data_IF_652398109344
#
_entry.id   IF_652398109344
#
_cell.length_a   1.000
_cell.length_b   1.000
_cell.length_c   1.000
_cell.angle_alpha   90.00
_cell.angle_beta   90.00
_cell.angle_gamma   90.00
#
_symmetry.space_group_name_H-M   'P 1'
#
loop_
_entity.id
_entity.type
_entity.pdbx_description
1 polymer ?
#
# COMPACT_ATOMS: atom_id res chain seq x y z
N UNK A 1 -47.52 -18.39 -26.83
CA UNK A 1 -45.98 -19.20 -26.57
C UNK A 1 -44.86 -19.45 -27.36
N UNK A 2 -44.96 -19.18 -28.40
CA UNK A 2 -43.93 -19.08 -29.83
C UNK A 2 -43.21 -17.98 -29.60
N UNK A 3 -43.73 -16.94 -29.16
CA UNK A 3 -43.26 -15.35 -29.02
C UNK A 3 -41.98 -15.85 -28.02
N UNK A 4 -41.89 -16.27 -27.35
CA UNK A 4 -41.19 -16.42 -26.31
C UNK A 4 -39.99 -16.78 -26.24
N UNK A 5 -40.22 -18.05 -26.93
CA UNK A 5 -38.65 -18.90 -27.83
C UNK A 5 -38.37 -18.10 -28.75
N UNK A 6 -38.67 -16.86 -29.34
CA UNK A 6 -37.83 -16.32 -30.33
C UNK A 6 -37.29 -15.19 -29.97
N UNK A 7 -37.36 -14.81 -28.32
CA UNK A 7 -37.16 -13.74 -27.81
C UNK A 7 -35.34 -13.71 -27.75
N UNK A 8 -34.58 -12.38 -28.27
CA UNK A 8 -33.40 -12.24 -28.57
C UNK A 8 -32.60 -11.89 -27.33
N UNK A 9 -31.85 -12.92 -27.24
CA UNK A 9 -30.49 -13.15 -26.13
C UNK A 9 -30.33 -11.36 -26.08
N UNK A 10 -30.04 -11.11 -24.59
CA UNK A 10 -30.01 -9.76 -24.88
C UNK A 10 -27.91 -10.17 -24.90
N UNK A 11 -27.45 -8.91 -25.92
CA UNK A 11 -25.85 -8.94 -25.71
C UNK A 11 -25.69 -8.32 -24.74
N UNK A 12 -24.67 -9.13 -24.62
CA UNK A 12 -23.58 -9.10 -23.57
C UNK A 12 -22.89 -7.30 -23.38
N UNK A 13 -22.79 -7.25 -22.30
CA UNK A 13 -22.03 -5.17 -23.06
C UNK A 13 -20.52 -5.72 -22.01
N UNK A 14 -19.85 -5.15 -23.07
CA UNK A 14 -18.22 -5.01 -22.63
C UNK A 14 -18.10 -4.08 -21.80
N UNK A 15 -18.18 -4.10 -20.84
CA UNK A 15 -17.51 -3.39 -19.51
C UNK A 15 -16.51 -4.23 -18.76
N UNK A 16 -15.13 -3.49 -19.00
CA UNK A 16 -14.49 -3.59 -18.26
C UNK A 16 -13.93 -3.30 -16.67
N UNK A 17 -14.10 -1.64 -17.06
CA UNK A 17 -13.97 -0.91 -15.69
C UNK A 17 -15.25 -0.67 -15.02
N UNK A 18 -14.72 -0.20 -13.70
CA UNK A 18 -15.68 -0.17 -12.64
C UNK A 18 -15.03 0.86 -12.27
N UNK A 19 -15.88 1.95 -12.12
CA UNK A 19 -15.21 3.53 -11.20
C UNK A 19 -16.19 3.78 -10.00
N UNK A 20 -17.21 3.85 -10.15
CA UNK A 20 -18.46 4.23 -9.22
C UNK A 20 -20.05 3.16 -9.61
N UNK A 21 -19.21 1.89 -8.65
CA UNK A 21 -20.33 0.63 -8.75
C UNK A 21 -20.51 0.42 -7.45
N UNK A 22 -21.79 -0.50 -7.34
CA UNK A 22 -22.02 -0.70 -5.98
C UNK A 22 -21.76 -2.45 -6.21
N UNK A 23 -20.95 -2.68 -5.28
CA UNK A 23 -20.62 -4.43 -5.25
C UNK A 23 -21.46 -5.44 -5.98
N UNK A 24 -22.84 -4.71 -5.81
CA UNK A 24 -24.07 -5.88 -6.31
C UNK A 24 -23.91 -5.64 -8.36
N UNK A 25 -23.91 -4.58 -8.47
CA UNK A 25 -23.61 -3.95 -9.54
C UNK A 25 -22.39 -4.41 -10.53
N UNK A 26 -21.62 -4.65 -9.71
CA UNK A 26 -20.47 -5.09 -10.09
C UNK A 26 -19.88 -6.99 -10.34
N UNK A 27 -21.07 -7.72 -9.15
CA UNK A 27 -20.99 -9.12 -9.35
C UNK A 27 -21.99 -9.23 -10.09
N UNK A 28 -23.07 -8.94 -9.90
CA UNK A 28 -23.89 -8.86 -11.29
C UNK A 28 -23.01 -8.50 -12.64
N UNK A 29 -22.50 -7.63 -12.93
CA UNK A 29 -21.91 -7.57 -14.05
C UNK A 29 -20.70 -8.46 -14.92
N UNK A 30 -19.94 -9.04 -13.64
CA UNK A 30 -19.00 -10.40 -13.84
C UNK A 30 -19.70 -11.91 -13.98
N UNK A 31 -21.44 -11.84 -13.44
CA UNK A 31 -22.16 -12.98 -13.62
C UNK A 31 -22.67 -12.85 -15.09
N UNK A 32 -23.31 -11.36 -15.81
CA UNK A 32 -24.02 -10.96 -16.69
C UNK A 32 -23.06 -11.32 -17.98
N UNK A 33 -22.20 -10.40 -17.69
CA UNK A 33 -21.63 -10.21 -19.36
C UNK A 33 -20.20 -10.62 -18.96
N UNK A 34 -19.00 -10.20 -18.41
CA UNK A 34 -17.89 -10.62 -19.00
C UNK A 34 -17.44 -11.41 -17.17
N UNK A 35 -17.02 -12.12 -17.10
CA UNK A 35 -16.22 -12.56 -15.81
C UNK A 35 -14.57 -12.02 -15.52
N UNK A 36 -14.57 -10.91 -15.96
CA UNK A 36 -13.01 -9.89 -15.89
C UNK A 36 -13.67 -8.55 -15.20
N UNK A 37 -12.99 -8.11 -14.55
CA UNK A 37 -12.90 -6.85 -14.24
C UNK A 37 -11.90 -5.92 -13.71
N UNK A 38 -11.83 -4.45 -13.91
CA UNK A 38 -11.30 -4.16 -12.90
C UNK A 38 -11.79 -2.80 -12.50
N UNK A 39 -11.36 -2.58 -10.83
CA UNK A 39 -11.73 -1.07 -9.76
C UNK A 39 -10.78 -0.57 -10.27
N UNK A 40 -10.25 0.31 -11.47
CA UNK A 40 -9.65 1.12 -11.45
C UNK A 40 -9.47 2.53 -11.34
N UNK A 41 -8.79 3.45 -10.33
CA UNK A 41 -9.20 5.07 -10.29
C UNK A 41 -8.20 5.56 -9.79
N UNK A 42 -7.86 6.85 -10.60
CA UNK A 42 -6.83 7.58 -10.30
C UNK A 42 -7.49 8.46 -9.16
N UNK A 43 -8.14 8.60 -8.65
CA UNK A 43 -8.91 9.61 -7.10
C UNK A 43 -9.25 8.34 -6.63
N UNK A 44 -9.07 7.38 -6.00
CA UNK A 44 -9.50 6.09 -5.14
C UNK A 44 -9.72 6.34 -3.39
N UNK A 45 -10.09 7.57 -3.36
CA UNK A 45 -10.54 8.22 -1.70
C UNK A 45 -11.85 7.81 -1.67
N UNK A 46 -12.20 7.95 -3.00
CA UNK A 46 -14.19 7.70 -2.81
C UNK A 46 -14.14 6.14 -3.16
N UNK A 47 -13.45 5.74 -3.94
CA UNK A 47 -13.66 4.04 -4.40
C UNK A 47 -13.13 3.05 -2.68
N UNK A 48 -12.02 3.84 -2.05
CA UNK A 48 -11.40 3.46 -0.46
C UNK A 48 -12.75 3.41 0.27
N UNK A 49 -13.47 4.28 -0.08
CA UNK A 49 -15.14 4.62 1.20
C UNK A 49 -16.76 3.82 0.53
N UNK A 50 -16.01 3.58 -0.97
CA UNK A 50 -17.05 2.90 -1.70
C UNK A 50 -17.39 1.65 -1.55
N UNK A 51 -18.82 1.28 -1.71
CA UNK A 51 -19.92 0.44 -0.83
C UNK A 51 -18.99 -1.28 -1.89
N UNK A 52 -18.72 -1.06 -3.37
CA UNK A 52 -17.93 -1.98 -3.97
C UNK A 52 -16.83 -2.71 -3.30
N UNK A 53 -15.74 -1.45 -3.15
CA UNK A 53 -14.55 -2.01 -2.06
C UNK A 53 -14.69 -2.68 -0.81
N UNK A 54 -15.64 -2.09 0.15
CA UNK A 54 -16.01 -2.41 1.45
C UNK A 54 -16.92 -3.98 1.61
N UNK A 55 -16.91 -4.60 0.28
CA UNK A 55 -17.02 -6.07 0.70
C UNK A 55 -15.75 -6.87 0.35
N UNK A 56 -14.98 -6.95 1.49
CA UNK A 56 -13.84 -7.95 1.61
C UNK A 56 -13.56 -8.69 1.36
N UNK A 57 -14.69 -9.87 1.89
CA UNK A 57 -14.53 -11.36 1.24
C UNK A 57 -14.40 -11.55 -0.03
N UNK A 58 -15.37 -11.12 -0.55
CA UNK A 58 -15.62 -11.09 -2.02
C UNK A 58 -14.38 -10.71 -2.77
N UNK A 59 -14.12 -9.46 -2.27
CA UNK A 59 -12.98 -9.08 -3.12
C UNK A 59 -11.82 -9.98 -3.19
N UNK A 60 -11.57 -10.77 -1.62
CA UNK A 60 -10.84 -11.55 -1.62
C UNK A 60 -10.92 -12.86 -2.19
N UNK A 61 -11.75 -13.46 -2.25
CA UNK A 61 -12.72 -14.44 -3.09
C UNK A 61 -12.40 -14.51 -4.96
N UNK A 62 -12.46 -13.09 -5.31
CA UNK A 62 -12.41 -12.76 -7.00
C UNK A 62 -10.94 -12.87 -7.23
N UNK A 63 -9.84 -12.19 -6.25
CA UNK A 63 -8.58 -12.07 -6.15
C UNK A 63 -8.19 -13.63 -6.38
N UNK A 64 -8.81 -14.57 -5.37
CA UNK A 64 -8.31 -15.56 -5.38
C UNK A 64 -8.70 -16.67 -6.70
N UNK A 65 -9.44 -16.43 -6.55
CA UNK A 65 -10.41 -16.85 -8.00
C UNK A 65 -11.70 -17.80 -7.82
N UNK A 66 -12.43 -17.44 -6.15
CA UNK A 66 -13.04 -18.57 -5.85
C UNK A 66 -14.27 -18.26 -6.18
N UNK A 67 -15.45 -19.40 -6.31
CA UNK A 67 -16.60 -18.39 -6.73
C UNK A 67 -17.61 -17.72 -5.56
N UNK A 68 -18.17 -17.20 -5.85
CA UNK A 68 -18.85 -16.44 -5.04
C UNK A 68 -20.45 -16.45 -5.27
N UNK A 69 -21.65 -17.00 -4.08
CA UNK A 69 -22.64 -17.20 -4.64
C UNK A 69 -23.30 -16.17 -3.95
N UNK A 70 -24.28 -15.28 -4.81
CA UNK A 70 -24.93 -14.05 -4.55
C UNK A 70 -26.82 -15.06 -3.95
N UNK A 71 -26.69 -14.90 -3.02
CA UNK A 71 -28.11 -15.19 -2.99
C UNK A 71 -29.41 -13.83 -2.63
N UNK A 72 -30.34 -13.87 -3.14
CA UNK A 72 -31.41 -12.77 -3.30
C UNK A 72 -32.69 -13.39 -2.94
N UNK A 73 -33.61 -12.10 -2.32
CA UNK A 73 -34.95 -12.58 -2.01
C UNK A 73 -36.14 -12.23 -2.90
N UNK A 74 -35.70 -11.20 -3.42
CA UNK A 74 -36.88 -11.06 -4.40
C UNK A 74 -36.01 -11.13 -5.94
N UNK A 75 -35.34 -11.86 -6.63
CA UNK A 75 -34.57 -12.18 -7.69
C UNK A 75 -33.99 -13.57 -7.72
N UNK A 76 -33.29 -14.18 -8.63
CA UNK A 76 -32.56 -15.23 -8.65
C UNK A 76 -31.55 -14.87 -8.35
N UNK A 77 -31.49 -16.34 -7.51
CA UNK A 77 -29.59 -16.57 -7.26
C UNK A 77 -28.85 -16.81 -8.06
N UNK A 78 -26.87 -16.42 -7.95
CA UNK A 78 -26.61 -16.67 -8.80
C UNK A 78 -24.89 -16.66 -8.16
N UNK A 79 -24.35 -17.24 -8.78
CA UNK A 79 -23.28 -17.62 -9.05
C UNK A 79 -21.35 -16.91 -9.88
N UNK A 80 -20.85 -16.26 -9.30
CA UNK A 80 -19.71 -15.30 -9.97
C UNK A 80 -18.78 -16.12 -9.85
N UNK A 81 -18.07 -16.62 -11.13
CA UNK A 81 -16.87 -17.10 -11.21
C UNK A 81 -16.01 -16.24 -11.98
N UNK A 82 -15.61 -14.59 -11.17
CA UNK A 82 -15.32 -13.71 -11.94
C UNK A 82 -13.77 -14.07 -11.28
N UNK A 83 -12.43 -12.81 -12.14
CA UNK A 83 -11.50 -12.05 -11.77
C UNK A 83 -11.86 -10.78 -11.71
N UNK A 84 -11.05 -9.89 -10.57
CA UNK A 84 -11.15 -8.62 -10.33
C UNK A 84 -9.64 -8.20 -10.30
N UNK A 85 -9.33 -7.14 -10.81
CA UNK A 85 -8.10 -6.03 -10.58
C UNK A 85 -8.61 -5.55 -9.66
N UNK A 86 -7.75 -4.54 -8.97
CA UNK A 86 -7.84 -3.26 -7.79
C UNK A 86 -7.17 -2.74 -8.24
N UNK A 87 -7.01 -1.16 -8.52
CA UNK A 87 -5.79 -0.16 -8.95
C UNK A 87 -6.26 0.96 -8.49
N UNK A 88 -6.03 1.17 -7.34
CA UNK A 88 -5.97 2.83 -6.52
C UNK A 88 -4.95 3.70 -6.61
N UNK A 89 -5.27 4.72 -6.85
CA UNK A 89 -4.46 6.15 -6.71
C UNK A 89 -5.16 6.93 -5.80
N UNK A 90 -4.53 6.91 -4.31
CA UNK A 90 -4.71 7.62 -3.48
C UNK A 90 -4.35 8.85 -2.40
N UNK A 91 -4.47 9.91 -2.31
CA UNK A 91 -4.29 10.85 -1.57
C UNK A 91 -3.83 10.70 -0.23
N UNK A 92 -2.56 10.18 0.51
CA UNK A 92 -2.39 10.27 1.47
C UNK A 92 -2.68 10.44 3.01
N UNK A 93 -3.72 11.56 3.02
CA UNK A 93 -4.39 11.99 3.67
C UNK A 93 -5.95 10.96 3.62
N UNK A 94 -6.28 10.70 2.86
CA UNK A 94 -7.29 9.71 2.54
C UNK A 94 -7.44 8.69 2.57
N UNK A 95 -5.76 7.94 2.50
CA UNK A 95 -5.74 6.49 3.07
C UNK A 95 -5.79 6.54 4.22
N UNK A 96 -4.77 7.00 5.04
CA UNK A 96 -5.15 7.04 6.50
C UNK A 96 -6.25 7.48 7.19
N UNK A 97 -6.80 8.35 6.60
CA UNK A 97 -8.54 8.49 7.43
C UNK A 97 -9.12 7.23 7.13
N UNK A 98 -9.02 6.67 6.25
CA UNK A 98 -9.94 5.06 6.03
C UNK A 98 -8.92 4.27 6.69
N UNK A 99 -7.86 4.28 7.39
CA UNK A 99 -6.62 3.38 7.90
C UNK A 99 -6.98 3.17 9.28
N UNK A 100 -7.79 4.77 10.19
CA UNK A 100 -7.96 4.85 10.93
C UNK A 100 -9.43 4.39 11.66
N UNK A 101 -9.99 4.41 10.42
CA UNK A 101 -11.64 4.02 10.78
C UNK A 101 -11.86 2.27 10.36
N UNK A 102 -10.96 1.90 8.84
CA UNK A 102 -11.13 0.54 8.94
C UNK A 102 -10.04 -0.72 8.98
N UNK A 103 -8.99 0.11 9.56
CA UNK A 103 -7.64 -0.19 9.46
C UNK A 103 -7.88 -2.43 9.61
N UNK A 104 -8.39 -1.78 11.23
CA UNK A 104 -8.35 -3.35 11.84
C UNK A 104 -9.17 -4.58 10.96
N UNK A 105 -10.37 -3.82 10.38
CA UNK A 105 -10.71 -4.92 10.03
C UNK A 105 -10.62 -5.16 8.33
N UNK A 106 -10.01 -4.16 7.82
CA UNK A 106 -9.48 -4.91 6.74
C UNK A 106 -8.08 -5.33 6.20
N UNK A 107 -7.29 -5.40 7.21
CA UNK A 107 -5.96 -5.88 7.73
C UNK A 107 -6.75 -7.13 8.13
N UNK A 108 -7.39 -7.44 9.06
CA UNK A 108 -7.63 -8.67 10.01
C UNK A 108 -8.56 -9.59 8.30
N UNK A 109 -8.72 -9.29 7.54
CA UNK A 109 -9.58 -9.81 6.37
C UNK A 109 -8.46 -10.69 5.76
N UNK A 110 -7.06 -9.91 5.64
CA UNK A 110 -6.15 -10.10 4.90
C UNK A 110 -6.74 -9.38 3.02
N UNK A 111 -7.08 -8.57 3.66
CA UNK A 111 -7.31 -7.62 2.28
C UNK A 111 -5.87 -6.92 1.69
N UNK A 112 -5.56 -5.81 2.65
CA UNK A 112 -3.99 -5.36 2.09
C UNK A 112 -2.86 -6.17 2.14
N UNK A 113 -2.89 -7.69 2.64
CA UNK A 113 -1.94 -8.87 1.67
C UNK A 113 -2.16 -9.17 0.14
N UNK A 114 -3.19 -9.32 -0.47
CA UNK A 114 -3.35 -9.49 -1.68
C UNK A 114 -2.90 -8.44 -2.48
N UNK A 115 -2.87 -7.02 -2.19
CA UNK A 115 -2.45 -5.79 -2.80
C UNK A 115 -0.57 -5.70 -2.69
N UNK A 116 -0.32 -5.07 -3.55
CA UNK A 116 0.60 -4.43 -3.75
C UNK A 116 1.36 -2.60 -3.59
N UNK A 117 1.02 -2.53 -2.15
CA UNK A 117 0.86 -1.05 -1.64
C UNK A 117 2.08 -0.27 -1.98
N UNK A 118 2.13 0.46 -2.46
CA UNK A 118 3.47 1.27 -1.98
C UNK A 118 3.15 3.26 -1.60
N UNK A 119 3.92 3.73 -0.95
CA UNK A 119 3.68 5.35 -0.83
C UNK A 119 5.11 5.80 -0.89
N UNK A 120 5.41 5.90 -2.38
CA UNK A 120 6.71 6.31 -3.10
C UNK A 120 7.33 8.00 -2.86
N UNK A 121 8.52 8.32 -2.57
CA UNK A 121 8.44 9.70 -2.53
C UNK A 121 7.91 10.58 -3.55
N UNK A 122 7.68 11.97 -2.70
CA UNK A 122 6.85 12.67 -3.59
C UNK A 122 8.09 13.63 -4.28
N UNK A 123 8.08 13.86 -5.38
CA UNK A 123 9.10 14.43 -6.51
C UNK A 123 8.19 15.78 -6.19
N UNK A 124 7.22 16.34 -5.87
CA UNK A 124 6.68 17.70 -5.35
C UNK A 124 7.72 18.37 -4.81
N UNK A 125 7.69 19.80 -5.68
CA UNK A 125 8.92 20.74 -5.34
C UNK A 125 10.01 20.31 -5.93
N UNK A 126 10.54 19.50 -6.41
CA UNK A 126 11.70 18.74 -7.34
C UNK A 126 11.36 18.70 -8.65
N UNK A 127 9.95 18.30 -8.74
CA UNK A 127 9.35 17.99 -10.57
C UNK A 127 9.84 19.05 -11.79
N UNK A 128 11.00 19.67 -11.54
CA UNK A 128 11.12 21.09 -12.84
C UNK A 128 10.94 20.37 -13.91
N UNK A 129 10.20 20.74 -14.77
CA UNK A 129 9.96 20.80 -15.87
C UNK A 129 11.74 21.15 -16.82
N UNK A 130 12.05 19.96 -17.42
CA UNK A 130 13.19 20.47 -18.57
C UNK A 130 12.60 20.75 -20.33
N UNK A 131 13.21 21.35 -20.41
CA UNK A 131 13.36 22.03 -21.98
C UNK A 131 13.34 20.51 -22.89
N UNK A 132 12.81 20.22 -24.24
CA UNK A 132 13.10 19.16 -24.85
C UNK A 132 11.97 18.09 -24.85
N UNK A 133 11.55 16.98 -25.83
CA UNK A 133 10.51 16.21 -25.80
C UNK A 133 11.13 15.29 -24.86
N UNK A 134 10.46 14.99 -23.67
CA UNK A 134 10.23 13.76 -22.94
C UNK A 134 10.45 12.06 -24.17
N UNK A 135 11.52 11.20 -23.82
CA UNK A 135 11.42 9.76 -24.45
C UNK A 135 10.05 9.08 -23.98
N UNK A 136 9.35 9.05 -25.00
CA UNK A 136 8.42 8.52 -24.93
C UNK A 136 7.96 6.84 -25.45
N UNK A 137 9.04 6.90 -25.96
CA UNK A 137 9.36 5.34 -26.65
C UNK A 137 8.80 4.26 -26.12
N UNK A 138 9.39 4.03 -24.62
CA UNK A 138 8.88 3.12 -23.52
C UNK A 138 7.39 3.18 -23.59
N UNK A 139 7.20 4.18 -23.49
CA UNK A 139 5.27 4.39 -23.46
C UNK A 139 4.44 3.93 -24.82
N UNK A 140 5.01 4.38 -25.61
CA UNK A 140 4.51 3.76 -26.64
C UNK A 140 4.66 2.21 -27.08
N UNK A 141 5.86 1.53 -26.80
CA UNK A 141 5.88 0.35 -26.92
C UNK A 141 4.87 -0.50 -25.41
N UNK A 142 5.00 0.23 -24.56
CA UNK A 142 4.01 -0.22 -23.33
C UNK A 142 2.66 -0.61 -24.30
N UNK A 143 2.20 1.03 -24.58
CA UNK A 143 0.71 0.98 -25.26
C UNK A 143 -0.07 0.26 -26.39
N UNK A 144 1.39 0.03 -27.11
CA UNK A 144 0.92 -0.67 -28.14
C UNK A 144 1.08 -2.94 -27.52
N UNK A 145 2.01 -2.69 -26.93
CA UNK A 145 1.64 -4.16 -26.10
C UNK A 145 0.53 -4.17 -25.31
N UNK A 146 -0.33 -3.36 -24.43
CA UNK A 146 -1.86 -3.08 -24.34
C UNK A 146 -2.55 -3.44 -25.40
N UNK A 147 -2.62 -2.87 -26.22
CA UNK A 147 -3.31 -2.80 -27.45
C UNK A 147 -3.52 -3.85 -28.53
N UNK A 148 -2.55 -4.80 -28.39
CA UNK A 148 -2.21 -6.15 -28.81
C UNK A 148 -3.50 -7.15 -27.64
N UNK A 149 -2.59 -7.23 -26.51
CA UNK A 149 -3.89 -7.86 -25.58
C UNK A 149 -5.37 -7.32 -25.47
N UNK A 150 -5.50 -6.30 -25.49
CA UNK A 150 -7.00 -5.96 -25.36
C UNK A 150 -7.31 -6.16 -26.41
N UNK A 151 -7.23 -5.95 -28.04
CA UNK A 151 -7.61 -6.97 -29.41
C UNK A 151 -8.22 -8.32 -29.02
N UNK A 152 -6.84 -9.33 -29.03
CA UNK A 152 -7.10 -11.01 -28.14
C UNK A 152 -7.97 -11.06 -27.22
N UNK A 153 -8.12 -9.81 -26.14
CA UNK A 153 -9.04 -10.19 -25.35
C UNK A 153 -11.04 -9.83 -25.87
N UNK A 154 -10.77 -9.08 -26.41
CA UNK A 154 -12.44 -9.01 -27.19
C UNK A 154 -12.70 -10.22 -28.15
N UNK A 155 -11.77 -10.77 -28.61
CA UNK A 155 -11.76 -12.00 -29.28
C UNK A 155 -12.18 -13.36 -28.37
N UNK A 156 -11.28 -13.65 -27.44
CA UNK A 156 -11.54 -14.21 -26.11
C UNK A 156 -12.73 -14.05 -25.21
N UNK A 157 -13.41 -13.13 -25.47
CA UNK A 157 -14.37 -12.63 -24.30
C UNK A 157 -15.66 -13.03 -25.37
N UNK A 158 -15.82 -13.02 -26.81
CA UNK A 158 -16.66 -13.42 -27.46
C UNK A 158 -16.86 -15.06 -27.36
N UNK A 159 -16.04 -15.81 -26.91
CA UNK A 159 -16.42 -16.63 -27.01
C UNK A 159 -16.24 -17.37 -25.29
N UNK A 160 -17.16 -17.64 -24.57
CA UNK A 160 -17.20 -17.89 -23.38
C UNK A 160 -16.83 -19.43 -23.42
N UNK A 161 -16.83 -20.50 -24.42
CA UNK A 161 -16.28 -21.43 -24.54
C UNK A 161 -14.36 -21.76 -24.39
N UNK A 162 -14.11 -20.82 -25.24
CA UNK A 162 -12.44 -20.48 -25.21
C UNK A 162 -12.00 -20.89 -23.53
N UNK A 163 -11.13 -21.88 -23.75
CA UNK A 163 -9.97 -21.69 -22.36
C UNK A 163 -9.31 -20.85 -21.99
N UNK A 164 -8.95 -20.19 -20.86
CA UNK A 164 -8.04 -19.59 -20.22
C UNK A 164 -6.61 -19.90 -20.25
N UNK A 165 -5.88 -19.14 -20.58
CA UNK A 165 -4.50 -19.80 -20.97
C UNK A 165 -3.94 -20.07 -19.55
N UNK A 166 -3.53 -21.38 -19.19
CA UNK A 166 -2.73 -21.15 -18.05
C UNK A 166 -1.28 -21.60 -18.20
N UNK A 167 -0.35 -20.58 -17.64
CA UNK A 167 1.15 -20.73 -17.61
C UNK A 167 1.13 -21.28 -16.27
N UNK A 168 2.62 -22.05 -16.33
CA UNK A 168 2.89 -23.03 -15.52
C UNK A 168 4.27 -22.72 -15.26
N UNK A 169 4.75 -22.66 -14.17
CA UNK A 169 6.38 -22.50 -13.96
C UNK A 169 6.79 -23.89 -14.32
N UNK A 170 8.55 -23.69 -14.37
CA UNK A 170 9.16 -24.47 -15.08
C UNK A 170 9.89 -25.42 -13.70
N UNK A 171 10.26 -26.04 -13.74
CA UNK A 171 10.95 -27.18 -12.73
C UNK A 171 11.62 -26.21 -11.58
N UNK A 172 12.70 -25.52 -12.49
CA UNK A 172 13.40 -25.01 -11.74
C UNK A 172 12.71 -23.32 -11.08
N UNK A 173 12.05 -22.99 -12.13
CA UNK A 173 11.18 -21.83 -11.17
C UNK A 173 10.47 -22.62 -10.10
N UNK A 174 9.78 -23.66 -9.87
CA UNK A 174 8.86 -24.23 -8.87
C UNK A 174 9.72 -24.63 -8.00
N UNK A 175 11.37 -25.25 -7.90
CA UNK A 175 12.21 -25.15 -6.82
C UNK A 175 12.56 -23.62 -5.85
N UNK A 176 12.95 -22.71 -6.76
CA UNK A 176 12.88 -21.37 -6.67
C UNK A 176 11.64 -20.63 -5.69
N UNK A 177 10.29 -20.78 -6.17
CA UNK A 177 9.12 -20.27 -5.25
C UNK A 177 9.14 -21.30 -4.00
N UNK A 178 9.23 -22.24 -4.45
CA UNK A 178 9.44 -23.28 -2.86
C UNK A 178 10.33 -22.74 -1.29
N UNK A 179 11.58 -22.37 -2.08
CA UNK A 179 12.85 -22.03 -1.20
C UNK A 179 12.28 -20.56 -0.81
N UNK A 180 11.48 -19.66 -1.83
CA UNK A 180 11.19 -18.61 -1.26
C UNK A 180 10.07 -18.39 -0.19
N UNK A 181 9.00 -19.18 -0.73
CA UNK A 181 7.56 -19.47 0.44
C UNK A 181 8.52 -19.76 1.58
N UNK A 182 9.07 -21.16 1.65
CA UNK A 182 9.62 -21.48 3.63
C UNK A 182 10.50 -19.77 3.87
N UNK A 183 11.50 -19.84 2.84
CA UNK A 183 12.16 -18.23 3.87
C UNK A 183 11.25 -17.34 4.25
N UNK A 184 10.38 -16.66 3.30
CA UNK A 184 9.41 -15.76 3.96
C UNK A 184 8.61 -16.08 5.24
N UNK A 185 8.28 -17.85 5.29
CA UNK A 185 7.44 -18.18 6.21
C UNK A 185 8.34 -18.58 7.43
N UNK A 186 9.71 -18.96 7.45
CA UNK A 186 10.53 -18.85 8.67
C UNK A 186 10.83 -17.61 9.65
N UNK A 187 10.53 -16.21 8.34
CA UNK A 187 10.41 -14.77 8.80
C UNK A 187 9.08 -14.20 9.58
N UNK A 188 8.53 -15.12 9.90
CA UNK A 188 6.91 -14.94 10.60
C UNK A 188 7.50 -15.10 12.13
N UNK A 189 8.27 -15.82 12.61
CA UNK A 189 9.00 -15.84 13.81
C UNK A 189 9.09 -14.77 14.37
N UNK A 190 9.12 -14.49 16.16
CA UNK A 190 9.87 -13.57 16.78
C UNK A 190 11.25 -13.26 16.28
N UNK A 191 11.53 -12.23 16.59
CA UNK A 191 12.80 -11.37 15.54
C UNK A 191 12.56 -11.26 14.53
N UNK A 192 11.94 -12.63 13.63
CA UNK A 192 12.22 -12.41 11.75
C UNK A 192 11.47 -10.95 11.57
N UNK A 193 12.23 -10.54 9.77
CA UNK A 193 11.53 -9.50 9.62
C UNK A 193 9.80 -9.46 9.32
N UNK A 194 9.13 -10.25 9.24
CA UNK A 194 7.62 -10.60 9.11
C UNK A 194 6.91 -10.65 10.57
N UNK A 195 7.49 -10.55 11.67
CA UNK A 195 7.48 -10.92 13.30
C UNK A 195 6.07 -9.83 13.05
N UNK A 196 4.72 -10.07 13.40
CA UNK A 196 3.70 -9.33 13.67
C UNK A 196 2.90 -8.80 12.24
N UNK A 197 3.42 -9.32 11.22
CA UNK A 197 3.05 -8.91 9.62
C UNK A 197 3.07 -10.64 8.73
N UNK A 198 2.56 -11.15 9.67
CA UNK A 198 1.95 -12.59 9.02
C UNK A 198 1.22 -12.87 8.20
N UNK A 199 0.16 -12.39 8.34
CA UNK A 199 -1.08 -11.48 7.13
C UNK A 199 -0.77 -11.25 5.62
N UNK A 200 0.40 -10.68 5.80
CA UNK A 200 1.41 -10.18 4.87
C UNK A 200 1.80 -11.15 4.22
N UNK A 201 3.03 -11.86 5.20
CA UNK A 201 4.14 -12.65 4.36
C UNK A 201 3.44 -13.88 3.89
N UNK A 202 2.19 -14.67 4.59
CA UNK A 202 1.33 -15.64 4.16
C UNK A 202 1.01 -15.43 2.69
N UNK A 203 0.94 -14.46 2.23
CA UNK A 203 0.23 -14.03 0.76
C UNK A 203 1.50 -13.73 0.01
N UNK A 204 2.69 -13.04 0.16
CA UNK A 204 3.26 -12.63 -0.51
C UNK A 204 3.85 -13.51 -1.52
N UNK A 205 4.33 -15.11 -1.31
CA UNK A 205 4.52 -16.13 -2.34
C UNK A 205 3.15 -15.84 -3.11
N UNK A 206 1.82 -16.27 -3.00
CA UNK A 206 1.09 -15.99 -3.82
C UNK A 206 1.11 -14.15 -5.12
N UNK A 207 1.51 -13.31 -4.72
CA UNK A 207 1.65 -11.93 -5.38
C UNK A 207 2.88 -12.29 -6.03
N UNK A 208 4.20 -12.75 -5.64
CA UNK A 208 5.21 -13.07 -6.60
C UNK A 208 4.85 -13.91 -7.66
N UNK A 209 3.92 -15.06 -7.84
CA UNK A 209 3.51 -16.11 -8.51
C UNK A 209 2.53 -15.29 -9.57
N UNK A 210 1.72 -14.74 -9.02
CA UNK A 210 1.00 -13.41 -10.00
C UNK A 210 1.39 -12.67 -10.78
N UNK A 211 2.51 -11.84 -10.17
CA UNK A 211 3.28 -11.02 -10.97
C UNK A 211 4.35 -11.86 -11.99
N UNK A 212 4.80 -13.13 -11.95
CA UNK A 212 5.72 -13.46 -12.54
C UNK A 212 5.24 -14.05 -14.02
N UNK A 213 3.64 -14.11 -13.47
CA UNK A 213 2.50 -14.93 -14.79
C UNK A 213 2.22 -13.08 -15.72
N UNK A 214 2.08 -12.36 -15.02
CA UNK A 214 1.96 -11.19 -15.62
C UNK A 214 3.17 -11.38 -16.29
N UNK A 215 4.61 -11.05 -16.32
CA UNK A 215 5.73 -10.56 -16.31
C UNK A 215 6.16 -11.30 -17.79
N UNK A 216 5.62 -13.10 -17.28
CA UNK A 216 5.67 -14.20 -18.85
C UNK A 216 4.83 -13.65 -19.59
N UNK A 217 3.58 -13.47 -19.98
CA UNK A 217 2.71 -13.09 -20.25
C UNK A 217 2.60 -11.36 -21.45
N UNK A 218 3.12 -10.63 -20.43
CA UNK A 218 3.39 -9.25 -20.86
C UNK A 218 4.21 -9.39 -22.22
N UNK A 219 5.63 -9.71 -21.73
CA UNK A 219 6.80 -10.27 -22.39
C UNK A 219 6.86 -10.87 -23.65
N UNK A 220 5.57 -11.15 -23.16
CA UNK A 220 5.85 -12.58 -24.92
C UNK A 220 6.32 -13.75 -24.91
N UNK A 221 6.25 -14.32 -23.80
CA UNK A 221 7.46 -15.47 -23.66
C UNK A 221 6.67 -16.79 -23.71
N UNK A 222 7.24 -17.61 -24.37
CA UNK A 222 7.09 -19.14 -24.67
C UNK A 222 6.71 -19.73 -23.32
N UNK A 223 5.80 -20.85 -23.60
CA UNK A 223 6.42 -22.15 -22.94
C UNK A 223 6.09 -22.24 -21.63
N UNK A 224 6.69 -22.22 -20.18
CA UNK A 224 6.83 -22.56 -19.44
C UNK A 224 7.46 -20.84 -18.17
N UNK A 225 6.98 -20.61 -17.17
CA UNK A 225 7.91 -19.15 -16.46
C UNK A 225 9.08 -20.16 -15.99
N UNK A 226 10.06 -18.96 -16.72
CA UNK A 226 11.44 -19.67 -16.37
C UNK A 226 11.88 -19.03 -15.21
N UNK A 227 12.89 -19.40 -14.39
CA UNK A 227 13.26 -18.80 -13.16
C UNK A 227 13.74 -17.45 -13.10
N UNK A 228 14.18 -16.78 -14.46
CA UNK A 228 14.83 -15.68 -14.45
C UNK A 228 13.32 -14.35 -14.18
N UNK A 229 12.27 -14.95 -14.72
CA UNK A 229 11.08 -13.93 -14.70
C UNK A 229 10.65 -14.27 -13.61
N UNK A 230 10.99 -15.48 -12.60
CA UNK A 230 10.21 -15.38 -11.38
C UNK A 230 11.08 -14.60 -10.35
N UNK A 231 12.60 -14.43 -10.98
CA UNK A 231 13.48 -13.50 -9.72
C UNK A 231 13.40 -11.83 -9.61
N UNK A 232 12.71 -11.86 -11.40
CA UNK A 232 12.15 -10.45 -11.87
C UNK A 232 10.88 -10.02 -11.19
N UNK A 233 10.09 -11.39 -10.85
CA UNK A 233 8.64 -10.99 -9.94
C UNK A 233 8.76 -10.66 -8.26
N UNK A 234 9.72 -12.01 -8.12
CA UNK A 234 10.76 -11.74 -6.46
C UNK A 234 11.32 -10.51 -5.96
N UNK A 235 11.78 -9.65 -6.69
CA UNK A 235 12.68 -8.64 -6.74
C UNK A 235 11.52 -7.19 -6.52
N UNK A 236 10.73 -7.56 -7.92
CA UNK A 236 9.61 -6.42 -7.14
C UNK A 236 8.40 -6.24 -6.32
N UNK A 237 8.23 -7.70 -6.08
CA UNK A 237 7.36 -8.29 -4.75
C UNK A 237 8.08 -7.86 -3.42
N UNK A 238 9.55 -8.00 -3.48
CA UNK A 238 9.98 -7.93 -2.12
C UNK A 238 10.54 -6.39 -2.10
N UNK A 239 10.36 -5.58 -3.21
CA UNK A 239 10.66 -3.73 -2.76
C UNK A 239 8.68 -3.25 -2.42
N UNK A 240 7.79 -4.09 -3.31
CA UNK A 240 6.31 -3.48 -2.48
C UNK A 240 6.18 -4.04 -0.89
N UNK A 241 6.74 -5.20 -0.85
CA UNK A 241 6.86 -5.93 0.66
C UNK A 241 7.45 -5.01 2.15
N UNK A 242 8.37 -4.10 1.53
CA UNK A 242 9.59 -3.41 2.45
C UNK A 242 8.89 -1.72 2.55
N UNK A 243 7.84 -1.64 1.28
CA UNK A 243 7.01 -0.35 1.36
C UNK A 243 5.69 -0.99 2.55
N UNK A 244 4.74 -2.31 2.13
CA UNK A 244 3.89 -2.79 2.94
C UNK A 244 4.48 -2.75 4.47
N UNK A 245 6.07 -3.04 4.95
CA UNK A 245 6.12 -3.25 6.23
C UNK A 245 6.50 -1.70 6.57
N UNK A 246 7.51 -0.62 5.79
CA UNK A 246 6.54 0.90 6.48
C UNK A 246 5.80 1.27 6.57
N UNK A 247 4.82 1.03 6.02
CA UNK A 247 3.36 1.86 6.28
C UNK A 247 2.64 1.30 7.13
N UNK A 248 2.38 -0.52 7.20
CA UNK A 248 1.77 -0.77 7.98
C UNK A 248 2.07 -1.55 9.67
N UNK A 249 3.55 -1.67 9.70
CA UNK A 249 4.27 -2.11 10.91
C UNK A 249 4.00 -0.96 12.00
N UNK A 250 3.10 -1.65 12.99
CA UNK A 250 2.90 -0.70 14.17
C UNK A 250 4.12 -0.21 14.53
N UNK A 251 4.30 1.25 14.16
CA UNK A 251 5.59 1.86 15.02
C UNK A 251 5.56 1.44 16.84
N UNK A 252 6.68 1.06 17.08
CA UNK A 252 6.39 1.12 18.70
C UNK A 252 6.07 2.47 19.49
N UNK A 253 5.11 2.49 20.24
CA UNK A 253 4.27 3.30 20.89
C UNK A 253 5.73 4.64 21.59
N UNK A 254 6.76 4.13 22.16
CA UNK A 254 7.66 5.31 21.99
C UNK A 254 8.46 5.63 20.96
N UNK A 255 8.31 5.24 19.84
CA UNK A 255 8.31 6.14 18.59
C UNK A 255 7.98 6.83 17.78
N UNK A 256 6.72 6.35 17.68
CA UNK A 256 5.48 7.51 17.43
C UNK A 256 5.17 8.95 18.77
N UNK A 257 5.60 8.06 19.64
CA UNK A 257 5.53 9.48 21.01
C UNK A 257 6.75 10.24 20.49
N UNK A 258 7.97 9.84 19.83
CA UNK A 258 9.20 10.52 19.64
C UNK A 258 8.85 11.49 18.65
N UNK A 259 8.19 11.14 17.63
CA UNK A 259 8.02 11.97 16.32
C UNK A 259 6.93 13.35 17.01
N UNK A 260 5.85 12.97 17.44
CA UNK A 260 5.53 14.08 18.13
C UNK A 260 5.74 14.99 19.17
N UNK A 261 6.99 14.47 19.76
CA UNK A 261 7.26 15.44 20.65
C UNK A 261 8.42 16.00 19.94
N UNK A 262 9.03 15.51 18.87
CA UNK A 262 9.88 16.39 18.22
C UNK A 262 9.59 17.24 17.18
N UNK A 263 8.47 17.03 16.46
CA UNK A 263 7.22 18.32 16.01
C UNK A 263 6.75 19.27 16.52
N UNK A 264 6.49 18.96 17.75
CA UNK A 264 6.56 20.11 19.14
C UNK A 264 7.51 20.76 19.47
N UNK A 265 8.74 20.33 19.59
CA UNK A 265 10.20 20.62 20.17
C UNK A 265 10.58 21.17 18.74
N UNK A 266 10.53 20.45 17.67
CA UNK A 266 10.88 21.78 16.22
C UNK A 266 10.15 23.37 16.12
N UNK A 267 8.57 23.56 16.40
CA UNK A 267 8.13 24.81 16.57
C UNK A 267 9.01 25.34 17.85
N UNK A 268 9.49 25.21 19.21
CA UNK A 268 10.61 25.58 20.24
C UNK A 268 11.90 26.11 19.32
N UNK A 269 12.77 24.91 18.36
CA UNK A 269 13.55 25.35 18.14
C UNK A 269 13.37 26.88 16.83
N UNK A 270 12.57 26.89 16.26
CA UNK A 270 12.48 27.79 15.71
C UNK A 270 11.80 29.05 16.37
N UNK A 271 11.53 29.38 17.66
CA UNK A 271 11.67 30.14 18.44
C UNK A 271 13.10 30.46 19.22
N UNK A 272 13.83 29.93 18.59
CA UNK A 272 15.03 29.96 19.19
C UNK A 272 15.45 29.66 20.53
N UNK A 273 14.33 28.76 21.17
CA UNK A 273 14.74 28.69 22.92
C UNK A 273 15.79 27.05 22.82
N UNK A 274 16.69 27.45 23.87
CA UNK A 274 17.89 26.34 23.47
C UNK A 274 17.39 25.28 24.16
N UNK A 275 16.45 25.19 25.48
CA UNK A 275 16.06 24.27 25.96
C UNK A 275 14.97 23.98 26.71
N UNK A 276 13.77 23.05 26.74
CA UNK A 276 12.69 23.18 27.31
C UNK A 276 12.58 22.01 28.76
N UNK A 277 11.91 22.94 29.58
CA UNK A 277 11.97 22.03 30.62
C UNK A 277 11.12 20.67 30.38
N UNK A 278 11.15 19.45 31.08
CA UNK A 278 10.44 18.50 31.16
C UNK A 278 8.98 18.47 31.57
N UNK A 279 9.10 19.76 32.87
CA UNK A 279 7.41 19.81 33.43
C UNK A 279 6.71 20.12 32.12
N UNK A 280 7.31 20.84 31.52
CA UNK A 280 6.72 22.00 30.51
C UNK A 280 5.79 21.27 28.98
N UNK A 281 6.98 20.12 28.89
CA UNK A 281 6.34 18.72 28.05
C UNK A 281 5.07 18.43 28.43
N UNK A 282 5.09 18.03 29.54
CA UNK A 282 3.95 16.91 30.78
C UNK A 282 2.62 18.15 30.61
N UNK A 283 3.15 19.55 30.57
CA UNK A 283 2.18 20.39 30.80
C UNK A 283 1.09 20.82 29.45
N UNK A 284 2.11 21.41 28.66
CA UNK A 284 1.93 22.10 27.04
C UNK A 284 1.96 21.00 26.10
N UNK A 285 2.96 19.68 25.92
CA UNK A 285 3.54 19.32 24.74
C UNK A 285 2.46 18.36 24.20
N UNK A 286 2.54 17.31 23.17
CA UNK A 286 1.36 16.46 22.75
C UNK A 286 0.66 15.87 23.53
N UNK A 287 -0.32 15.75 23.69
CA UNK A 287 -1.49 14.66 24.43
C UNK A 287 -0.92 13.55 24.92
N UNK A 288 0.06 12.79 24.22
CA UNK A 288 0.32 11.44 24.43
C UNK A 288 1.27 11.40 25.09
N UNK A 289 2.67 12.26 25.02
CA UNK A 289 3.62 12.76 26.03
C UNK A 289 3.43 13.63 26.99
N UNK A 290 2.14 13.74 27.70
CA UNK A 290 2.17 14.66 28.80
C UNK A 290 1.81 13.25 29.85
N UNK A 291 2.20 12.29 29.85
CA UNK A 291 1.77 11.08 30.26
C UNK A 291 3.97 10.53 30.83
N UNK A 292 4.71 10.82 32.37
CA UNK A 292 5.82 10.73 32.51
C UNK A 292 6.34 8.60 31.45
N UNK A 293 5.48 7.73 32.08
CA UNK A 293 5.87 6.57 31.21
C UNK A 293 6.14 6.73 30.05
N UNK A 294 5.30 8.00 29.08
CA UNK A 294 5.40 8.00 27.20
C UNK A 294 6.28 8.62 26.86
N UNK A 295 6.81 9.87 28.01
CA UNK A 295 7.52 10.70 27.55
C UNK A 295 8.59 10.13 27.62
N UNK A 296 9.14 9.41 28.83
CA UNK A 296 10.72 9.13 28.90
C UNK A 296 11.08 8.16 27.69
N UNK A 297 10.63 7.02 27.39
CA UNK A 297 11.21 6.16 26.39
C UNK A 297 10.93 7.07 25.30
N UNK A 298 10.11 7.98 25.21
CA UNK A 298 10.08 9.17 23.84
C UNK A 298 11.17 10.04 23.55
N UNK A 299 12.23 10.39 25.02
CA UNK A 299 13.18 10.98 24.72
C UNK A 299 14.23 10.37 24.56
N UNK A 300 13.78 9.11 25.13
CA UNK A 300 15.18 8.03 24.85
C UNK A 300 15.44 7.89 23.52
N UNK A 301 14.33 7.79 22.63
CA UNK A 301 14.73 7.33 21.29
C UNK A 301 15.03 8.71 20.81
N UNK A 302 14.53 9.99 21.23
CA UNK A 302 15.67 11.42 20.41
C UNK A 302 17.24 11.19 20.98
N UNK A 303 17.57 10.81 22.22
CA UNK A 303 18.55 11.19 22.02
C UNK A 303 19.14 9.76 21.53
N UNK A 304 19.08 8.64 21.46
CA UNK A 304 19.75 7.57 20.75
C UNK A 304 19.77 8.28 19.17
N UNK A 305 19.10 8.95 18.58
CA UNK A 305 18.84 9.69 17.56
C UNK A 305 20.07 11.06 17.13
N UNK A 306 20.02 11.32 18.58
CA UNK A 306 21.32 12.80 18.06
C UNK A 306 20.15 13.78 18.22
N UNK A 307 19.29 14.01 18.05
CA UNK A 307 18.34 15.50 18.17
C UNK A 307 18.17 15.83 19.40
N UNK A 308 18.63 15.51 20.57
CA UNK A 308 17.92 16.02 22.00
C UNK A 308 19.01 15.91 22.85
N UNK A 309 19.55 16.27 23.98
CA UNK A 309 20.29 15.74 25.05
C UNK A 309 19.11 15.99 26.49
N UNK A 310 19.52 15.60 27.67
CA UNK A 310 19.07 16.00 28.93
C UNK A 310 20.05 16.25 29.56
N UNK A 311 19.86 17.52 30.50
CA UNK A 311 20.72 18.05 31.33
C UNK A 311 19.15 18.53 32.35
N UNK A 312 20.23 18.49 34.20
CA UNK A 312 19.70 19.11 35.23
C UNK A 312 20.56 20.25 35.23
N UNK A 313 19.50 21.71 35.79
CA UNK A 313 20.07 22.76 36.14
C UNK A 313 18.63 23.47 37.44
N UNK A 314 19.62 23.87 38.09
CA UNK A 314 18.92 23.81 40.04
C UNK A 314 17.73 23.35 40.49
N UNK A 315 17.56 21.67 39.96
CA UNK A 315 16.56 20.60 40.16
C UNK A 315 15.37 20.43 39.28
N UNK A 316 15.96 21.39 38.14
CA UNK A 316 15.03 21.06 36.78
C UNK A 316 15.61 20.11 35.78
N UNK A 317 15.17 19.20 35.32
CA UNK A 317 15.47 18.40 34.13
C UNK A 317 15.41 19.45 32.85
N UNK A 318 15.92 19.71 32.22
CA UNK A 318 16.07 20.35 30.63
C UNK A 318 15.79 19.21 29.52
N UNK A 319 15.44 19.68 28.58
CA UNK A 319 15.70 18.84 27.13
C UNK A 319 15.92 19.87 26.28
N UNK A 320 17.86 19.65 26.34
CA UNK A 320 18.65 20.49 25.32
C UNK A 320 17.75 20.27 23.85
N UNK A 321 17.71 21.14 23.29
CA UNK A 321 17.10 20.91 21.85
C UNK A 321 18.00 21.14 20.52
N UNK A 322 19.14 21.36 21.00
CA UNK A 322 20.57 22.29 20.17
C UNK A 322 21.24 21.38 20.78
N UNK A 323 21.48 20.03 20.56
CA UNK A 323 22.82 18.79 21.23
C UNK A 323 23.72 18.98 20.66
N UNK A 324 24.14 19.73 19.16
CA UNK A 324 24.99 19.86 18.17
C UNK A 324 26.22 21.07 18.56
N UNK A 325 25.27 22.17 19.43
CA UNK A 325 26.30 22.97 20.36
C UNK A 325 26.87 23.17 21.69
N UNK A 326 27.81 23.14 21.84
CA UNK A 326 28.28 23.29 23.30
C UNK A 326 27.46 24.77 23.93
N UNK A 327 27.36 24.10 25.25
CA UNK A 327 26.63 24.49 26.24
C UNK A 327 27.95 25.23 27.07
N UNK A 328 29.08 25.02 26.54
CA UNK A 328 29.77 26.59 27.52
C UNK A 328 29.67 27.37 26.75
N UNK A 329 29.00 28.08 25.37
CA UNK A 329 29.14 29.78 25.26
C UNK A 329 28.30 30.68 25.79
N UNK A 330 27.53 30.26 26.29
CA UNK A 330 26.16 31.24 26.90
C UNK A 330 26.17 31.54 28.39
N UNK A 331 26.53 33.04 28.67
CA UNK A 331 26.13 33.48 30.06
C UNK A 331 24.61 33.67 29.35
N UNK A 332 24.01 33.92 30.90
CA UNK A 332 22.81 34.16 30.48
C UNK A 332 21.96 35.30 30.22
N UNK A 333 20.44 34.79 28.90
CA UNK A 333 20.19 35.80 28.05
C UNK A 333 20.79 36.14 27.04
N UNK A 334 20.88 35.30 25.72
CA UNK A 334 21.21 35.67 24.87
C UNK A 334 19.77 34.95 23.71
N UNK A 335 19.27 35.19 22.83
CA UNK A 335 18.72 35.28 21.99
C UNK A 335 19.14 34.64 21.18
N UNK A 336 19.29 33.45 20.19
CA UNK A 336 19.81 33.40 19.34
C UNK A 336 19.48 34.21 18.25
N UNK A 337 20.56 34.83 17.07
CA UNK A 337 19.82 35.88 16.06
C UNK A 337 19.84 34.76 14.98
N UNK A 338 18.83 35.26 14.12
CA UNK A 338 18.64 34.36 12.76
C UNK A 338 20.02 34.61 11.57
N UNK A 339 20.45 33.74 11.43
CA UNK A 339 21.58 34.00 10.84
C UNK A 339 21.41 34.98 9.75
N UNK A 340 22.00 35.97 9.57
CA UNK A 340 22.89 36.10 7.71
C UNK A 340 23.79 35.06 7.49
N UNK A 341 22.74 34.65 6.50
CA UNK A 341 23.28 34.29 5.17
C UNK A 341 24.18 35.23 4.67
N UNK A 342 25.35 34.90 4.68
CA UNK A 342 26.40 35.56 3.76
C UNK A 342 26.87 34.23 2.49
N UNK A 343 26.71 35.78 1.27
CA UNK A 343 26.95 34.66 -0.10
C UNK A 343 28.05 33.71 -0.60
#
# INVERSE_FOLDING_TARGET
MEHQACTPIKPKRFKLLYEDATSEALFLGLHQNIPVAGLISSEGGGVLTGKAFNDLSKQNALWSGDAITVDRVSAESYEVRGRLTVSLMVQESSFFSYMEKNGEKSRGSGLWARFLVCSPESTQGTRFITEGAAPWDCCDRFSERVGEILKSSVEFLADSKKPKLVVRFSQAAIHRWVSIFNGVEAQIRPEGRYFGMGDHASKLADNIARVAAIFHFFEKKDGEIAVETLEAAIEVCFWYSDEFLRMFSSQPQEEADAQKLDAWLQVKRESCERSVPKTSVLKFGPKPVRDVKRLDPAIEVLIARGKVLLFKSKNVTYIDIFPEYSMSNMNTRSVLSPLKTSI
#
